data_IF_031840319401
#
_entry.id   IF_031840319401
#
_cell.length_a   1.000
_cell.length_b   1.000
_cell.length_c   1.000
_cell.angle_alpha   90.00
_cell.angle_beta   90.00
_cell.angle_gamma   90.00
#
_symmetry.space_group_name_H-M   'P 1'
#
loop_
_entity.id
_entity.type
_entity.pdbx_description
1 polymer ?
#
# COMPACT_ATOMS: atom_id res chain seq x y z
N UNK A 1 10.91 9.61 12.48
CA UNK A 1 10.78 8.40 11.16
C UNK A 1 9.86 8.72 10.92
N UNK A 2 9.83 8.32 9.35
CA UNK A 2 8.65 8.16 8.42
C UNK A 2 7.46 6.69 9.45
N UNK A 3 6.66 6.78 9.19
CA UNK A 3 5.23 6.16 9.60
C UNK A 3 5.53 4.87 7.97
N UNK A 4 6.22 3.82 8.13
CA UNK A 4 5.93 2.79 6.90
C UNK A 4 4.71 1.89 6.85
N UNK A 5 3.71 1.98 5.56
CA UNK A 5 2.49 0.53 5.72
C UNK A 5 2.48 0.26 4.96
N UNK A 6 2.59 -0.48 4.41
CA UNK A 6 2.31 -2.15 4.09
C UNK A 6 0.90 -2.68 3.59
N UNK A 7 0.39 -2.01 2.40
CA UNK A 7 -0.51 -2.72 1.58
C UNK A 7 -1.11 -4.11 1.19
N UNK A 8 -1.58 -5.23 2.26
CA UNK A 8 -1.16 -5.99 1.98
C UNK A 8 -2.44 -7.11 1.50
N UNK A 9 -2.61 -7.79 0.59
CA UNK A 9 -3.94 -9.31 0.67
C UNK A 9 -3.08 -10.19 -0.01
N UNK A 10 -3.64 -11.44 -0.44
CA UNK A 10 -3.26 -12.30 -0.95
C UNK A 10 -3.70 -12.16 -1.81
N UNK A 11 -5.44 -12.22 -2.01
CA UNK A 11 -6.32 -11.82 -3.64
C UNK A 11 -5.80 -10.74 -4.06
N UNK A 12 -6.01 -11.08 -5.30
CA UNK A 12 -5.86 -10.06 -6.75
C UNK A 12 -7.05 -9.07 -6.98
N UNK A 13 -6.82 -8.06 -6.79
CA UNK A 13 -8.43 -7.10 -7.49
C UNK A 13 -8.80 -6.72 -6.14
N UNK A 14 -8.68 -6.71 -4.87
CA UNK A 14 -9.11 -6.35 -3.35
C UNK A 14 -9.30 -4.67 -3.47
N UNK A 15 -8.36 -4.07 -4.21
CA UNK A 15 -8.50 -2.58 -3.90
C UNK A 15 -6.59 -2.06 -3.55
N UNK A 16 -5.42 -3.21 -3.43
CA UNK A 16 -4.57 -2.88 -2.47
C UNK A 16 -3.54 -1.71 -3.49
N UNK A 17 -3.68 -1.36 -4.49
CA UNK A 17 -3.02 -0.26 -5.24
C UNK A 17 -3.81 0.74 -5.55
N UNK A 18 -5.54 0.42 -6.01
CA UNK A 18 -6.11 2.11 -5.58
C UNK A 18 -5.94 2.43 -4.26
N UNK A 19 -6.35 1.47 -3.37
CA UNK A 19 -5.89 2.15 -1.91
C UNK A 19 -4.28 3.10 -1.80
N UNK A 20 -2.94 2.47 -2.42
CA UNK A 20 -1.85 2.91 -1.73
C UNK A 20 -2.05 4.14 -2.66
N UNK A 21 -2.35 4.31 -4.09
CA UNK A 21 -2.01 5.28 -4.89
C UNK A 21 -3.39 6.34 -4.19
N UNK A 22 -4.32 5.86 -4.45
CA UNK A 22 -5.54 7.14 -3.71
C UNK A 22 -4.70 7.95 -2.26
N UNK A 23 -4.65 7.21 -1.30
CA UNK A 23 -4.20 7.60 0.20
C UNK A 23 -2.85 7.92 0.23
N UNK A 24 -2.07 7.89 -0.84
CA UNK A 24 -0.86 8.74 -0.97
C UNK A 24 -0.67 10.14 -1.28
N UNK A 25 -2.03 9.95 -2.47
CA UNK A 25 -2.12 11.44 -2.85
C UNK A 25 -2.61 12.72 -2.21
N UNK A 26 -4.04 11.65 -1.43
CA UNK A 26 -4.71 12.21 -0.40
C UNK A 26 -3.70 13.13 0.80
N UNK A 27 -3.02 12.00 1.19
CA UNK A 27 -2.27 12.12 2.36
C UNK A 27 -1.15 13.59 1.91
N UNK A 28 -0.89 13.35 0.48
CA UNK A 28 0.31 14.32 0.03
C UNK A 28 -0.61 15.87 0.00
N UNK A 29 -2.07 15.69 -0.68
CA UNK A 29 -2.66 17.14 -0.48
C UNK A 29 -2.88 17.26 0.79
N UNK A 30 -3.18 16.75 1.99
CA UNK A 30 -3.65 17.10 3.24
C UNK A 30 -1.88 17.64 4.19
N UNK A 31 -0.66 18.02 3.14
CA UNK A 31 0.48 18.69 3.87
C UNK A 31 1.44 17.55 4.31
N UNK A 32 1.12 16.56 3.86
CA UNK A 32 2.47 15.13 4.31
C UNK A 32 3.39 15.15 3.12
N UNK A 33 4.32 14.78 3.74
CA UNK A 33 5.69 14.25 2.70
C UNK A 33 5.41 12.60 2.39
N UNK A 34 4.83 11.96 1.11
CA UNK A 34 4.95 10.57 0.88
C UNK A 34 5.51 10.07 -0.34
N UNK A 35 6.00 8.72 0.24
CA UNK A 35 6.65 8.15 -0.56
C UNK A 35 6.01 7.36 -0.88
N UNK A 36 5.45 6.56 -1.92
CA UNK A 36 4.84 5.49 -2.56
C UNK A 36 6.11 4.22 -3.16
N UNK A 37 6.18 3.41 -2.73
CA UNK A 37 6.83 2.21 -2.88
C UNK A 37 5.98 1.26 -3.47
N UNK A 38 6.32 1.06 -5.25
CA UNK A 38 5.56 0.42 -5.65
C UNK A 38 6.53 -1.13 -5.66
N UNK A 39 6.02 -2.23 -5.13
CA UNK A 39 6.59 -3.44 -5.09
C UNK A 39 5.85 -4.76 -5.73
N UNK A 40 4.69 -4.26 -6.21
CA UNK A 40 4.63 -5.32 -7.74
C UNK A 40 5.15 -5.27 -9.07
N UNK A 41 5.32 -6.41 -8.98
CA UNK A 41 6.05 -6.34 -10.62
C UNK A 41 4.79 -6.33 -11.55
N UNK A 42 3.89 -6.00 -11.43
CA UNK A 42 3.04 -5.13 -12.32
C UNK A 42 3.38 -3.95 -12.33
N UNK A 43 3.95 -3.45 -11.53
CA UNK A 43 3.99 -1.58 -12.25
C UNK A 43 2.84 -0.73 -11.65
N UNK A 44 1.94 -1.24 -11.24
CA UNK A 44 0.56 -0.69 -10.99
C UNK A 44 0.23 0.80 -10.73
N UNK A 45 1.16 0.36 -9.48
CA UNK A 45 1.13 2.07 -8.35
C UNK A 45 2.18 3.10 -9.48
N UNK A 46 2.99 2.56 -10.08
CA UNK A 46 4.10 3.41 -10.51
C UNK A 46 3.13 4.25 -11.81
N UNK A 47 2.67 3.21 -12.80
CA UNK A 47 1.39 3.51 -13.72
C UNK A 47 0.10 4.99 -12.89
N UNK A 48 -0.03 4.68 -12.04
CA UNK A 48 -1.61 5.27 -11.21
C UNK A 48 -0.56 6.42 -11.15
N UNK A 49 0.66 7.08 -10.93
CA UNK A 49 0.92 8.25 -10.72
C UNK A 49 1.51 8.86 -11.85
N UNK A 50 1.50 8.51 -12.92
CA UNK A 50 1.54 8.85 -14.26
C UNK A 50 3.14 8.34 -14.95
N UNK A 51 3.71 7.60 -14.20
CA UNK A 51 5.22 7.67 -14.25
C UNK A 51 4.87 6.12 -15.08
N UNK A 52 5.92 6.26 -16.74
CA UNK A 52 6.34 5.46 -17.75
C UNK A 52 6.64 4.01 -17.13
N UNK A 53 5.88 3.07 -16.66
CA UNK A 53 7.24 2.06 -15.98
C UNK A 53 7.87 0.69 -17.02
N UNK A 54 7.80 1.68 -18.74
CA UNK A 54 8.41 1.13 -19.59
C UNK A 54 9.31 1.49 -19.40
N UNK A 55 9.49 3.35 -19.51
CA UNK A 55 11.10 3.64 -19.45
C UNK A 55 11.70 4.38 -18.31
N UNK A 56 10.83 4.51 -17.38
CA UNK A 56 11.92 4.46 -15.81
C UNK A 56 12.77 3.71 -15.49
N UNK A 57 13.90 4.65 -15.03
CA UNK A 57 15.63 4.03 -14.77
C UNK A 57 15.87 4.45 -14.13
N UNK A 58 16.85 4.33 -12.82
CA UNK A 58 16.32 3.05 -11.94
C UNK A 58 14.89 3.03 -11.33
N UNK A 59 14.86 1.20 -11.07
CA UNK A 59 13.29 0.99 -10.46
C UNK A 59 14.04 0.38 -9.33
N UNK A 60 12.85 0.10 -8.40
CA UNK A 60 13.21 -1.01 -6.81
C UNK A 60 14.00 -2.15 -7.73
N UNK A 61 13.74 -2.72 -8.48
CA UNK A 61 14.73 -4.12 -8.92
C UNK A 61 15.80 -3.79 -9.17
N UNK A 62 16.35 -2.27 -9.68
CA UNK A 62 17.77 -1.62 -9.82
C UNK A 62 18.58 -1.19 -8.52
N UNK A 63 17.64 -1.14 -7.17
CA UNK A 63 18.11 -0.92 -6.09
C UNK A 63 18.48 -2.44 -5.50
N UNK A 64 17.47 -3.18 -5.56
CA UNK A 64 17.88 -3.73 -5.05
C UNK A 64 18.78 -5.55 -4.94
N UNK A 65 19.03 -5.23 -6.67
CA UNK A 65 19.74 -6.57 -7.53
C UNK A 65 20.95 -5.74 -7.41
N UNK A 66 21.12 -4.67 -8.65
CA UNK A 66 22.08 -3.94 -9.27
C UNK A 66 22.93 -3.08 -8.25
N UNK A 67 22.23 -2.96 -6.89
CA UNK A 67 23.00 -1.69 -5.97
C UNK A 67 23.01 -0.24 -6.85
N UNK A 68 21.79 0.37 -6.89
CA UNK A 68 21.26 1.67 -7.79
C UNK A 68 21.08 2.35 -6.40
N UNK A 69 21.40 3.90 -6.49
CA UNK A 69 20.75 4.86 -5.31
C UNK A 69 19.70 4.27 -5.46
N UNK A 70 18.63 4.30 -4.07
CA UNK A 70 17.35 4.35 -3.84
C UNK A 70 16.83 6.14 -3.93
N UNK A 71 17.69 6.85 -3.59
CA UNK A 71 17.45 8.26 -4.04
C UNK A 71 17.17 8.62 -5.02
N UNK A 72 18.26 8.07 -6.70
CA UNK A 72 18.30 7.83 -7.69
C UNK A 72 17.02 7.90 -8.57
N UNK A 73 17.03 6.03 -7.71
CA UNK A 73 15.56 5.40 -8.38
C UNK A 73 14.00 6.16 -7.88
N UNK A 74 13.96 7.38 -6.96
CA UNK A 74 12.93 8.44 -7.01
C UNK A 74 12.30 9.00 -7.77
N UNK A 75 10.96 8.97 -8.20
CA UNK A 75 10.34 10.04 -9.10
C UNK A 75 9.74 10.73 -8.35
N UNK A 76 9.97 12.03 -8.50
CA UNK A 76 9.29 13.24 -7.74
C UNK A 76 7.97 13.65 -8.75
N UNK A 77 6.96 13.05 -8.31
CA UNK A 77 5.47 13.89 -8.73
C UNK A 77 4.86 14.84 -8.60
N UNK A 78 3.91 15.16 -8.78
CA UNK A 78 2.79 16.20 -8.27
C UNK A 78 2.17 16.10 -7.47
N UNK A 79 1.77 14.41 -6.67
CA UNK A 79 0.91 13.95 -6.52
C UNK A 79 1.52 13.23 -5.24
N UNK A 80 2.83 12.80 -5.95
CA UNK A 80 3.37 11.83 -4.24
C UNK A 80 4.80 11.48 -4.42
N UNK A 81 5.84 11.26 -3.73
CA UNK A 81 7.07 10.34 -4.61
C UNK A 81 6.89 9.04 -4.67
N UNK A 82 7.55 8.92 -5.68
CA UNK A 82 7.21 7.21 -5.81
C UNK A 82 8.43 6.45 -6.53
N UNK A 83 8.86 5.20 -5.79
CA UNK A 83 9.73 4.84 -6.13
C UNK A 83 9.16 3.34 -6.69
N UNK A 84 9.82 3.63 -8.17
CA UNK A 84 9.33 2.77 -9.47
C UNK A 84 9.45 1.24 -9.61
N UNK A 85 7.88 0.12 -9.37
CA UNK A 85 8.83 -1.03 -10.19
C UNK A 85 8.24 -1.32 -11.57
N UNK A 86 8.69 -2.06 -12.22
CA UNK A 86 8.24 -2.65 -13.71
C UNK A 86 8.54 -4.31 -13.27
N UNK A 87 8.38 -4.90 -14.44
CA UNK A 87 8.14 -6.65 -14.56
C UNK A 87 9.77 -6.74 -14.59
N UNK A 88 10.72 -6.47 -14.65
CA UNK A 88 11.86 -6.78 -14.14
C UNK A 88 11.93 -7.23 -12.52
N UNK A 89 11.23 -6.65 -11.67
CA UNK A 89 10.68 -6.98 -10.08
C UNK A 89 10.58 -8.53 -10.45
N UNK A 90 9.63 -9.29 -10.89
CA UNK A 90 9.73 -10.54 -11.16
C UNK A 90 10.56 -11.51 -10.70
N UNK A 91 11.71 -10.82 -11.70
CA UNK A 91 13.07 -12.24 -11.55
C UNK A 91 14.08 -11.67 -10.03
N UNK A 92 13.53 -10.55 -9.67
CA UNK A 92 14.32 -10.23 -8.24
C UNK A 92 13.81 -11.37 -7.27
N UNK A 93 12.40 -12.28 -7.48
CA UNK A 93 12.13 -13.05 -6.25
C UNK A 93 13.07 -14.52 -6.26
N UNK A 94 13.52 -14.85 -8.09
CA UNK A 94 14.67 -15.64 -7.60
C UNK A 94 16.08 -15.34 -7.19
N UNK A 95 16.20 -14.17 -7.71
CA UNK A 95 17.46 -13.42 -7.40
C UNK A 95 18.15 -13.34 -6.29
N UNK A 96 17.05 -12.97 -5.29
CA UNK A 96 16.70 -12.63 -3.73
C UNK A 96 17.13 -14.21 -3.04
N UNK A 97 17.01 -15.06 -3.39
CA UNK A 97 16.90 -16.71 -2.85
C UNK A 97 18.64 -16.50 -2.29
N UNK A 98 19.80 -16.53 -2.77
CA UNK A 98 20.98 -16.39 -3.10
C UNK A 98 21.80 -15.39 -1.76
N UNK A 99 20.26 -14.55 -1.57
CA UNK A 99 21.34 -13.14 -0.77
C UNK A 99 20.91 -13.16 0.52
N UNK A 100 21.95 -12.71 1.15
CA UNK A 100 22.07 -12.91 2.84
C UNK A 100 20.91 -11.57 3.47
N UNK A 101 20.11 -12.24 4.66
CA UNK A 101 19.37 -11.23 5.00
C UNK A 101 18.05 -10.94 3.62
N UNK A 102 18.03 -11.87 2.40
CA UNK A 102 17.20 -11.41 1.76
C UNK A 102 15.79 -10.83 2.10
N UNK A 103 15.02 -10.83 2.50
CA UNK A 103 13.98 -10.08 3.26
C UNK A 103 14.06 -8.85 4.10
N UNK A 104 15.19 -8.54 4.24
CA UNK A 104 15.34 -7.31 4.49
C UNK A 104 15.75 -5.95 3.85
N UNK A 105 16.44 -6.62 2.34
CA UNK A 105 16.83 -5.46 1.80
C UNK A 105 15.80 -4.21 1.35
N UNK A 106 14.21 -4.61 1.19
CA UNK A 106 13.57 -3.40 0.96
C UNK A 106 14.01 -2.51 2.37
N UNK A 107 13.74 -3.20 3.52
CA UNK A 107 13.79 -2.31 5.23
C UNK A 107 14.95 -1.51 4.88
N UNK A 108 16.33 -1.90 4.29
CA UNK A 108 17.64 -1.15 4.12
C UNK A 108 17.78 -0.26 2.85
N UNK A 109 16.65 -0.33 2.04
CA UNK A 109 17.02 0.46 0.75
C UNK A 109 15.74 1.80 0.99
N UNK A 110 14.91 1.39 1.81
CA UNK A 110 13.43 2.59 2.43
C UNK A 110 14.43 3.19 3.72
N UNK A 111 14.99 2.66 4.39
CA UNK A 111 15.77 3.09 5.82
C UNK A 111 16.97 4.31 5.10
N UNK A 112 17.27 4.02 4.12
CA UNK A 112 18.13 5.67 3.76
C UNK A 112 17.38 6.68 3.15
N UNK A 113 16.20 6.59 3.27
CA UNK A 113 14.96 7.65 2.36
C UNK A 113 13.71 8.18 3.35
N UNK A 114 13.90 7.28 4.21
CA UNK A 114 12.94 7.32 5.46
C UNK A 114 12.47 8.42 6.00
N UNK A 115 13.70 9.00 6.41
CA UNK A 115 13.63 10.67 7.31
C UNK A 115 13.58 11.47 6.28
N UNK A 116 13.37 11.40 5.11
CA UNK A 116 12.99 12.32 4.63
C UNK A 116 11.11 12.90 4.16
N UNK A 117 10.52 11.50 4.79
CA UNK A 117 9.10 11.39 4.15
C UNK A 117 8.68 11.38 6.05
N UNK A 118 6.97 11.85 5.81
CA UNK A 118 6.20 11.42 6.84
C UNK A 118 5.35 10.16 6.84
N UNK A 119 5.12 9.99 5.64
CA UNK A 119 4.53 8.95 5.22
C UNK A 119 5.30 7.67 4.03
N UNK A 120 5.24 6.28 4.55
CA UNK A 120 5.93 5.79 3.25
C UNK A 120 4.71 4.30 3.05
N UNK A 121 4.32 4.46 1.85
CA UNK A 121 3.27 3.40 1.55
C UNK A 121 3.65 2.65 0.97
N UNK A 122 3.51 0.82 0.84
CA UNK A 122 4.55 -0.20 0.21
C UNK A 122 2.88 -0.89 -1.01
N UNK A 123 2.95 -0.91 -1.60
CA UNK A 123 1.82 -1.78 -2.75
C UNK A 123 2.54 -3.01 -2.87
N UNK A 124 1.52 -4.23 -2.05
CA UNK A 124 2.22 -5.02 -2.02
C UNK A 124 1.92 -6.04 -3.01
N UNK A 125 2.19 -7.24 -4.02
CA UNK A 125 1.99 -7.79 -4.67
C UNK A 125 0.88 -8.88 -3.91
N UNK A 126 0.50 -9.42 -4.96
CA UNK A 126 -1.24 -10.24 -4.39
C UNK A 126 -0.44 -11.63 -4.30
N UNK A 127 0.74 -12.14 -3.50
CA UNK A 127 1.03 -13.59 -2.90
C UNK A 127 2.01 -13.32 -1.96
N UNK A 128 2.18 -14.27 -0.39
CA UNK A 128 2.76 -14.21 0.23
C UNK A 128 4.22 -14.53 0.11
N UNK A 129 5.16 -14.73 -1.21
CA UNK A 129 6.61 -14.66 -1.07
C UNK A 129 7.68 -14.16 -1.09
N UNK A 130 8.22 -13.94 -1.47
CA UNK A 130 9.80 -13.04 -1.01
C UNK A 130 9.46 -11.82 -0.88
N UNK A 131 9.07 -11.02 -1.75
CA UNK A 131 8.83 -9.70 -2.02
C UNK A 131 7.49 -9.32 -1.06
N UNK A 132 6.73 -9.82 -0.66
CA UNK A 132 5.64 -9.50 0.22
C UNK A 132 6.45 -9.91 1.19
N UNK A 133 7.15 -10.76 1.81
CA UNK A 133 8.21 -11.22 2.99
C UNK A 133 8.90 -9.31 3.42
N UNK A 134 9.64 -8.77 2.11
CA UNK A 134 10.50 -7.90 1.99
C UNK A 134 9.13 -7.21 2.72
N UNK A 135 8.35 -6.78 1.81
CA UNK A 135 7.13 -5.54 2.22
C UNK A 135 6.64 -5.39 4.04
N UNK A 136 6.31 -6.44 4.55
CA UNK A 136 6.27 -7.09 6.14
C UNK A 136 7.92 -6.47 6.97
N UNK A 137 8.61 -6.98 6.56
CA UNK A 137 9.76 -6.90 7.17
C UNK A 137 9.98 -5.35 6.94
N UNK A 138 9.82 -4.30 6.49
CA UNK A 138 10.26 -3.03 6.01
C UNK A 138 9.05 -2.04 6.59
N UNK A 139 7.70 -2.74 6.63
CA UNK A 139 6.65 -1.69 7.23
C UNK A 139 6.64 -2.10 9.07
N UNK A 140 6.06 -0.69 9.00
CA UNK A 140 5.55 -0.38 11.00
C UNK A 140 4.04 -0.99 11.05
N UNK A 141 3.37 -1.22 10.00
CA UNK A 141 2.06 -1.76 10.30
C UNK A 141 1.67 -2.04 8.55
N UNK A 142 0.71 -2.99 8.57
CA UNK A 142 -0.31 -3.58 7.42
C UNK A 142 -1.44 -3.38 7.81
N UNK A 143 -1.86 -2.09 6.58
CA UNK A 143 -3.22 -1.92 6.31
C UNK A 143 -3.95 -2.80 5.26
N UNK A 144 -4.99 -3.53 5.12
CA UNK A 144 -5.35 -5.14 5.00
C UNK A 144 -6.56 -4.60 4.08
N UNK A 145 -6.80 -4.10 2.62
CA UNK A 145 -7.74 -3.67 1.83
C UNK A 145 -8.62 -5.47 1.55
N UNK A 146 -10.05 -5.42 2.39
CA UNK A 146 -11.22 -5.99 2.55
C UNK A 146 -12.62 -6.44 1.66
N UNK A 147 -12.26 -6.80 0.35
CA UNK A 147 -13.52 -6.91 -0.78
C UNK A 147 -14.66 -7.82 0.08
N UNK A 148 -15.78 -7.46 0.47
CA UNK A 148 -17.15 -7.45 0.98
C UNK A 148 -17.55 -8.70 0.20
N UNK A 149 -17.08 -9.82 0.50
CA UNK A 149 -17.53 -10.90 -0.58
C UNK A 149 -17.29 -12.24 0.53
N UNK A 150 -18.27 -13.24 0.12
CA UNK A 150 -18.35 -14.70 0.81
C UNK A 150 -17.03 -15.31 1.54
N UNK A 151 -15.72 -15.17 0.67
CA UNK A 151 -14.10 -15.67 1.59
C UNK A 151 -13.38 -14.83 1.74
N UNK A 152 -13.89 -13.62 2.11
CA UNK A 152 -13.29 -12.62 3.21
C UNK A 152 -12.75 -12.73 4.14
N UNK A 153 -13.28 -13.55 4.69
CA UNK A 153 -12.85 -13.85 6.78
C UNK A 153 -11.85 -14.86 6.29
N UNK A 154 -12.25 -15.82 5.42
CA UNK A 154 -10.69 -17.17 5.32
C UNK A 154 -9.50 -16.30 4.75
N UNK A 155 -9.70 -15.84 4.21
CA UNK A 155 -8.16 -15.26 3.49
C UNK A 155 -7.75 -13.92 4.36
N UNK A 156 -8.57 -13.48 5.21
CA UNK A 156 -8.25 -12.66 6.11
C UNK A 156 -7.57 -13.36 7.31
N UNK A 157 -8.24 -14.41 7.73
CA UNK A 157 -7.03 -14.99 9.04
C UNK A 157 -6.01 -15.67 8.45
N UNK A 158 -5.80 -16.18 7.34
CA UNK A 158 -4.53 -16.58 6.58
C UNK A 158 -3.50 -15.41 6.50
N UNK A 159 -4.12 -14.11 6.14
CA UNK A 159 -2.67 -13.15 5.77
C UNK A 159 -2.31 -13.18 7.01
N UNK A 160 -3.32 -12.85 8.36
CA UNK A 160 -3.25 -12.24 9.50
C UNK A 160 -2.50 -13.54 10.77
N UNK A 161 -2.34 -14.53 9.71
CA UNK A 161 -1.86 -15.80 10.79
C UNK A 161 -0.15 -15.35 10.13
N UNK A 162 0.04 -15.10 8.92
CA UNK A 162 1.48 -14.73 8.41
C UNK A 162 1.95 -13.78 9.00
N UNK A 163 1.01 -12.65 8.89
CA UNK A 163 1.68 -11.36 9.81
C UNK A 163 2.00 -11.77 11.70
N UNK A 164 1.55 -12.71 11.89
CA UNK A 164 1.68 -13.12 13.46
C UNK A 164 3.43 -13.82 13.34
N UNK A 165 3.02 -14.55 12.22
CA UNK A 165 4.81 -15.31 11.89
C UNK A 165 5.99 -14.89 11.94
N UNK A 166 6.03 -13.58 10.82
CA UNK A 166 6.25 -12.54 10.64
C UNK A 166 6.67 -11.86 11.54
N UNK A 167 5.70 -11.49 12.70
CA UNK A 167 6.43 -10.19 13.59
C UNK A 167 6.65 -11.46 14.98
N UNK A 168 6.87 -13.00 15.03
CA UNK A 168 7.71 -13.72 15.74
C UNK A 168 9.08 -13.52 15.69
N UNK A 169 9.19 -13.66 14.10
CA UNK A 169 10.46 -14.09 13.57
C UNK A 169 11.10 -13.21 12.37
N UNK A 170 10.79 -12.08 12.52
CA UNK A 170 11.60 -11.42 10.99
C UNK A 170 11.48 -9.69 11.51
N UNK A 171 9.94 -9.28 12.16
CA UNK A 171 9.87 -7.85 12.17
C UNK A 171 9.04 -8.01 13.44
N UNK A 172 9.17 -8.28 14.72
CA UNK A 172 8.81 -7.97 16.26
C UNK A 172 7.69 -6.46 16.31
N UNK A 173 8.19 -6.08 15.46
CA UNK A 173 7.65 -4.58 15.28
C UNK A 173 6.14 -4.34 14.75
N UNK A 174 6.31 -5.48 13.49
CA UNK A 174 4.71 -5.42 12.79
C UNK A 174 3.35 -5.39 13.58
N UNK A 175 2.81 -4.31 13.30
CA UNK A 175 1.31 -4.38 13.96
C UNK A 175 0.47 -3.84 12.74
N UNK A 176 -0.69 -4.10 13.22
CA UNK A 176 -2.41 -4.22 12.28
C UNK A 176 -2.89 -2.92 12.47
N UNK A 177 -2.23 -2.26 10.41
CA UNK A 177 -3.27 -0.71 10.54
C UNK A 177 -4.35 -1.12 11.18
N UNK A 178 -4.77 -1.46 9.75
CA UNK A 178 -6.31 -1.54 10.27
C UNK A 178 -7.15 -2.36 8.45
N UNK A 179 -8.19 -2.77 9.03
CA UNK A 179 -8.87 -3.43 7.70
C UNK A 179 -9.54 -2.00 6.74
N UNK A 180 -9.53 -2.19 5.86
CA UNK A 180 -10.08 -1.28 4.63
C UNK A 180 -11.40 -1.84 4.03
N UNK A 181 -12.37 -1.65 4.48
CA UNK A 181 -13.69 -2.37 3.62
C UNK A 181 -13.74 -1.59 2.33
N UNK A 182 -13.67 -2.64 1.18
CA UNK A 182 -13.36 -1.88 -0.35
C UNK A 182 -14.44 -2.66 -1.24
N UNK A 183 -15.04 -1.84 -2.32
CA UNK A 183 -16.17 -2.44 -3.28
C UNK A 183 -17.43 -2.38 -2.54
N UNK A 184 -17.31 -1.52 -1.58
CA UNK A 184 -19.06 -2.01 -0.76
C UNK A 184 -19.66 -1.45 -1.84
N UNK A 185 -21.20 -2.17 -1.94
CA UNK A 185 -22.47 -2.15 -1.95
C UNK A 185 -23.64 -2.39 -0.71
N UNK A 186 -23.94 -0.94 -0.24
CA UNK A 186 -24.69 -1.19 0.85
C UNK A 186 -26.55 -1.43 0.27
N UNK A 187 -26.87 -2.28 -0.86
CA UNK A 187 -27.92 -2.18 -1.19
C UNK A 187 -27.76 -3.91 -1.12
N UNK A 188 -26.64 -4.43 -1.25
CA UNK A 188 -26.72 -5.99 -1.10
C UNK A 188 -26.31 -6.31 0.33
N UNK A 189 -27.62 -7.37 0.70
CA UNK A 189 -27.16 -8.33 1.87
C UNK A 189 -25.96 -8.91 2.26
N UNK A 190 -25.30 -9.42 1.50
CA UNK A 190 -23.72 -9.92 1.41
C UNK A 190 -22.70 -8.88 1.68
N UNK A 191 -22.85 -8.19 1.50
CA UNK A 191 -21.74 -6.56 1.61
C UNK A 191 -22.15 -6.29 3.01
N UNK A 192 -23.43 -6.22 3.49
CA UNK A 192 -23.85 -5.95 4.81
C UNK A 192 -23.08 -6.76 6.15
N UNK A 193 -23.71 -8.20 5.69
CA UNK A 193 -23.57 -9.24 6.40
C UNK A 193 -21.95 -9.35 6.59
N UNK A 194 -21.10 -9.59 5.37
CA UNK A 194 -19.77 -9.28 5.50
C UNK A 194 -18.68 -8.60 6.34
N UNK A 195 -19.08 -7.00 6.00
CA UNK A 195 -18.95 -5.82 7.21
C UNK A 195 -19.32 -6.15 8.36
N UNK A 196 -20.40 -6.63 8.33
CA UNK A 196 -20.29 -6.88 10.61
C UNK A 196 -19.98 -7.90 10.73
N UNK A 197 -19.21 -9.15 10.55
CA UNK A 197 -19.02 -9.87 10.25
C UNK A 197 -17.91 -9.57 10.63
N UNK A 198 -16.85 -9.16 9.61
CA UNK A 198 -15.24 -8.48 9.62
C UNK A 198 -15.09 -7.66 11.17
N UNK A 199 -16.53 -6.72 11.50
CA UNK A 199 -16.59 -5.72 12.36
C UNK A 199 -16.34 -6.56 14.03
N UNK A 200 -17.25 -7.61 13.72
CA UNK A 200 -17.60 -8.56 15.30
C UNK A 200 -15.78 -9.41 15.38
N UNK A 201 -15.50 -9.93 14.43
CA UNK A 201 -13.93 -10.46 14.31
C UNK A 201 -12.96 -9.62 15.22
N UNK A 202 -13.01 -8.33 14.36
CA UNK A 202 -11.59 -7.40 14.62
C UNK A 202 -12.32 -6.08 15.02
N UNK A 203 -12.44 -5.98 16.50
CA UNK A 203 -13.18 -4.97 17.29
C UNK A 203 -12.39 -3.86 17.21
N UNK A 204 -12.46 -2.63 16.88
CA UNK A 204 -11.34 -1.41 16.94
C UNK A 204 -10.67 -1.38 15.87
N UNK A 205 -10.29 -2.68 14.87
CA UNK A 205 -9.44 -2.72 13.85
C UNK A 205 -9.78 -2.39 11.96
N UNK A 206 -11.41 -2.00 12.25
CA UNK A 206 -11.82 -1.87 11.24
C UNK A 206 -11.94 -0.10 10.90
N UNK A 207 -12.01 0.11 9.65
CA UNK A 207 -11.67 2.10 9.75
C UNK A 207 -13.44 1.91 9.54
N UNK A 208 -13.77 3.19 9.97
CA UNK A 208 -15.10 3.40 9.75
C UNK A 208 -15.61 4.05 8.40
N UNK A 209 -13.88 4.48 7.63
CA UNK A 209 -14.64 4.70 6.18
C UNK A 209 -14.70 3.70 5.19
N UNK A 210 -15.95 3.31 4.14
CA UNK A 210 -15.71 2.08 3.63
C UNK A 210 -15.12 2.50 2.40
N UNK A 211 -14.34 1.60 1.18
CA UNK A 211 -14.39 2.40 -0.40
C UNK A 211 -15.91 1.97 -0.90
N UNK A 212 -16.63 2.74 -1.64
CA UNK A 212 -17.39 1.98 -2.53
C UNK A 212 -17.12 1.49 -3.44
N UNK A 213 -18.11 0.66 -4.29
CA UNK A 213 -17.61 0.41 -5.79
C UNK A 213 -17.90 1.65 -6.47
N UNK A 214 -16.97 2.06 -7.30
CA UNK A 214 -16.85 3.35 -8.00
C UNK A 214 -16.09 2.96 -9.43
N UNK A 215 -16.51 3.38 -10.38
CA UNK A 215 -16.09 3.28 -11.99
C UNK A 215 -15.12 4.13 -11.89
N UNK A 216 -14.68 5.14 -11.29
CA UNK A 216 -13.97 6.23 -11.30
C UNK A 216 -12.71 6.52 -10.86
N UNK A 217 -12.95 5.04 -9.84
CA UNK A 217 -11.24 4.52 -9.49
C UNK A 217 -10.45 3.57 -10.43
N UNK A 218 -11.41 2.67 -11.12
CA UNK A 218 -11.16 1.92 -12.20
C UNK A 218 -10.19 2.67 -13.65
N UNK A 219 -10.99 3.85 -13.76
CA UNK A 219 -10.49 4.46 -14.49
C UNK A 219 -9.32 5.90 -14.56
N UNK A 220 -9.43 6.28 -13.31
CA UNK A 220 -8.13 7.32 -13.26
C UNK A 220 -6.92 6.57 -13.31
N UNK A 221 -6.11 5.39 -13.32
CA UNK A 221 -5.55 4.95 -13.43
C UNK A 221 -4.48 4.58 -15.19
N UNK A 222 -5.86 4.56 -15.60
CA UNK A 222 -5.86 4.76 -17.25
C UNK A 222 -5.49 6.33 -17.79
N UNK A 223 -5.74 7.06 -16.93
CA UNK A 223 -5.36 8.40 -17.05
C UNK A 223 -3.76 9.10 -16.79
N UNK A 224 -3.12 7.97 -15.64
CA UNK A 224 -2.04 7.99 -14.86
C UNK A 224 -2.42 9.00 -13.70
N UNK A 225 -3.42 9.04 -13.59
CA UNK A 225 -4.13 10.22 -12.17
C UNK A 225 -4.49 9.04 -10.76
N UNK A 226 -3.84 9.58 -9.83
CA UNK A 226 -4.70 9.34 -8.71
C UNK A 226 -6.39 9.61 -8.83
N UNK A 227 -7.31 9.49 -8.10
CA UNK A 227 -8.73 9.30 -8.02
C UNK A 227 -8.68 10.88 -7.59
N UNK A 228 -8.24 11.54 -6.87
CA UNK A 228 -8.69 13.02 -6.28
C UNK A 228 -8.55 13.97 -7.55
N UNK A 229 -6.94 13.61 -8.33
CA UNK A 229 -7.24 14.73 -9.09
C UNK A 229 -7.74 14.17 -10.52
N UNK A 230 -8.14 13.05 -10.74
CA UNK A 230 -8.82 12.55 -11.67
C UNK A 230 -10.51 13.02 -11.67
N UNK A 231 -11.30 12.87 -10.45
CA UNK A 231 -12.70 13.00 -10.22
C UNK A 231 -12.39 13.21 -8.74
N UNK A 232 -12.55 14.43 -8.64
CA UNK A 232 -12.17 14.86 -6.89
C UNK A 232 -13.03 15.02 -5.81
N UNK A 233 -14.34 14.90 -6.84
CA UNK A 233 -16.01 14.69 -6.70
C UNK A 233 -16.96 13.73 -6.06
N UNK A 234 -15.85 12.53 -7.14
CA UNK A 234 -16.68 11.05 -6.95
C UNK A 234 -16.62 10.44 -5.63
N UNK A 235 -17.77 10.29 -5.54
CA UNK A 235 -17.72 8.52 -4.15
C UNK A 235 -16.12 8.38 -3.63
N UNK A 236 -15.59 7.59 -4.79
CA UNK A 236 -14.52 6.86 -4.54
C UNK A 236 -13.39 7.96 -3.82
N UNK A 237 -13.21 9.05 -4.37
CA UNK A 237 -12.48 10.25 -3.67
C UNK A 237 -12.87 10.81 -2.69
N UNK A 238 -14.11 10.97 -2.38
CA UNK A 238 -14.21 11.90 -0.90
C UNK A 238 -13.88 10.30 -0.17
N UNK A 239 -14.12 8.90 -0.32
CA UNK A 239 -14.02 7.90 0.55
C UNK A 239 -12.54 8.09 1.01
N UNK A 240 -11.78 8.57 0.22
CA UNK A 240 -10.05 8.09 0.43
C UNK A 240 -10.00 9.73 0.88
N UNK A 241 -10.67 10.29 0.62
CA UNK A 241 -9.82 11.65 1.66
C UNK A 241 -10.85 11.68 3.02
N UNK A 242 -12.20 10.65 3.61
CA UNK A 242 -12.17 10.41 4.63
C UNK A 242 -11.49 9.25 5.33
N UNK A 243 -10.67 8.51 4.80
CA UNK A 243 -9.74 7.79 4.92
C UNK A 243 -8.47 8.16 5.37
N UNK A 244 -8.22 9.57 4.85
CA UNK A 244 -7.10 10.10 4.93
C UNK A 244 -7.32 10.75 6.72
N UNK A 245 -8.28 11.22 6.91
CA UNK A 245 -8.18 12.30 8.13
C UNK A 245 -8.24 10.90 9.17
N UNK A 246 -9.33 9.82 8.90
CA UNK A 246 -8.71 8.46 10.00
C UNK A 246 -7.43 8.20 10.48
N UNK A 247 -6.59 8.12 9.22
CA UNK A 247 -5.48 7.65 8.79
C UNK A 247 -4.56 9.01 9.94
N UNK A 248 -4.81 10.22 9.53
CA UNK A 248 -3.73 11.31 10.34
C UNK A 248 -4.44 11.47 11.58
N UNK A 249 -5.74 11.22 11.94
CA UNK A 249 -5.64 10.80 13.68
C UNK A 249 -5.30 9.77 14.48
N UNK A 250 -4.85 8.93 13.93
CA UNK A 250 -4.42 7.62 14.78
C UNK A 250 -2.61 7.90 14.04
N UNK A 251 -2.08 8.61 13.25
CA UNK A 251 -0.49 9.16 12.93
C UNK A 251 -0.86 10.47 12.85
N UNK A 252 -0.56 11.14 13.66
CA UNK A 252 -0.81 12.91 13.30
C UNK A 252 0.57 13.08 13.06
N UNK A 253 0.48 14.08 11.91
CA UNK A 253 1.74 14.39 11.35
C UNK A 253 2.52 15.64 12.32
N UNK A 254 3.83 15.49 12.55
CA UNK A 254 4.67 16.23 13.56
C UNK A 254 4.40 17.77 13.85
N UNK A 255 4.29 18.40 14.57
CA UNK A 255 3.84 19.52 14.41
C UNK A 255 5.04 20.50 13.65
N UNK A 256 5.06 21.11 12.53
CA UNK A 256 5.87 22.27 12.14
C UNK A 256 5.92 23.45 13.16
N UNK A 257 7.56 22.93 13.73
CA UNK A 257 7.99 24.16 14.31
C UNK A 257 8.16 25.56 13.56
N UNK A 258 7.16 26.72 13.89
CA UNK A 258 6.77 27.65 13.11
C UNK A 258 8.23 28.65 13.19
#
# INVERSE_FOLDING_TARGET
MAKTIAFVNQKGGVGKTTSCVSLGSCLQAAGARVLVCDFDPQGNATSGFGVDKGAVFPTIYDVLINGASVEKAIVHTKYADVLPANKALAGASVELIGMDRREYLLKEALGKVAGNYDFVLIDCPPSLELLTLNCLCAADTVLVPVQCEYYALEGLSDLLSTVRVVKRRLNPGIELEGLLLTMYDGRTNLAIQVAEEVKRYFPGKVYATVIPRNVRLSEAPSHGKPVNHYDGSSRGSVAYKQLTEEILERNPLPRKEG
#
